data_IF_445557505680
#
_entry.id   IF_445557505680
#
_cell.length_a   1.000
_cell.length_b   1.000
_cell.length_c   1.000
_cell.angle_alpha   90.00
_cell.angle_beta   90.00
_cell.angle_gamma   90.00
#
_symmetry.space_group_name_H-M   'P 1'
#
loop_
_entity.id
_entity.type
_entity.pdbx_description
1 polymer ?
#
# COMPACT_ATOMS: atom_id res chain seq x y z
N UNK A 1 28.21 21.61 28.70
CA UNK A 1 27.84 23.20 29.96
C UNK A 1 26.84 23.53 29.36
N UNK A 2 25.73 23.47 30.36
CA UNK A 2 24.43 24.08 30.46
C UNK A 2 25.08 25.96 31.07
N UNK A 3 24.24 27.07 30.64
CA UNK A 3 22.85 26.81 31.34
C UNK A 3 21.50 27.70 30.32
N UNK A 4 20.71 28.10 30.32
CA UNK A 4 19.47 28.05 31.82
C UNK A 4 18.02 27.84 31.27
N UNK A 5 17.36 27.36 32.29
CA UNK A 5 15.81 27.58 32.04
C UNK A 5 15.42 28.87 32.48
N UNK A 6 13.64 29.50 31.46
CA UNK A 6 13.49 30.09 32.17
C UNK A 6 11.55 30.41 31.21
N UNK A 7 11.00 29.67 31.87
CA UNK A 7 9.43 29.99 31.65
C UNK A 7 8.80 30.67 32.39
N UNK A 8 7.88 31.97 31.82
CA UNK A 8 6.57 31.70 32.43
C UNK A 8 5.90 33.39 31.59
N UNK A 9 4.35 32.75 31.10
CA UNK A 9 3.20 33.71 30.62
C UNK A 9 2.80 35.02 30.19
N UNK A 10 2.60 35.26 28.92
CA UNK A 10 1.87 36.77 28.57
C UNK A 10 1.87 37.85 28.81
N UNK A 11 1.95 38.84 28.15
CA UNK A 11 0.62 39.96 28.39
C UNK A 11 1.92 40.44 26.99
N UNK A 12 0.67 41.17 25.85
CA UNK A 12 1.04 42.38 24.98
C UNK A 12 -0.41 42.76 24.47
N UNK A 13 -0.57 43.94 25.14
CA UNK A 13 -1.42 44.50 24.59
C UNK A 13 -0.66 45.83 22.99
N UNK A 14 -1.42 45.74 21.77
CA UNK A 14 -1.42 46.89 20.61
C UNK A 14 -0.29 47.61 21.10
N UNK A 15 0.40 47.77 19.64
CA UNK A 15 0.37 48.71 18.82
C UNK A 15 1.44 48.74 17.53
N UNK A 16 0.94 48.98 16.49
CA UNK A 16 1.21 49.02 15.07
C UNK A 16 2.57 49.21 14.36
N UNK A 17 3.67 48.64 14.04
CA UNK A 17 4.03 48.92 12.70
C UNK A 17 5.05 48.32 12.19
N UNK A 18 4.66 47.68 10.48
CA UNK A 18 5.74 47.23 10.14
C UNK A 18 5.48 45.98 9.07
N UNK A 19 4.46 45.81 8.28
CA UNK A 19 3.97 44.36 8.11
C UNK A 19 4.91 43.23 7.53
N UNK A 20 4.95 42.36 8.01
CA UNK A 20 5.00 40.90 7.95
C UNK A 20 3.78 40.08 8.10
N UNK A 21 3.21 39.56 7.11
CA UNK A 21 1.66 38.82 6.73
C UNK A 21 2.07 37.08 7.48
N UNK A 22 2.64 37.53 9.00
CA UNK A 22 2.38 35.61 9.44
C UNK A 22 0.56 35.42 8.93
N UNK A 23 0.66 34.84 7.90
CA UNK A 23 -0.30 33.46 7.35
C UNK A 23 -0.28 32.65 8.70
N UNK A 24 -0.90 32.30 9.73
CA UNK A 24 -1.21 31.48 10.48
C UNK A 24 -1.94 30.75 9.57
N UNK A 25 -1.86 29.59 8.68
CA UNK A 25 -2.69 28.91 8.17
C UNK A 25 -3.75 27.73 9.31
N UNK A 26 -4.82 28.95 9.55
CA UNK A 26 -5.56 27.96 10.25
C UNK A 26 -6.70 27.20 9.09
N UNK A 27 -6.04 26.49 8.71
CA UNK A 27 -6.92 24.89 8.15
C UNK A 27 -7.88 24.49 8.70
N UNK A 28 -8.94 25.34 7.56
CA UNK A 28 -10.21 24.83 8.28
C UNK A 28 -10.57 22.82 8.39
N UNK A 29 -10.03 22.04 9.08
CA UNK A 29 -10.08 21.12 8.94
C UNK A 29 -11.24 20.12 9.18
N UNK A 30 -12.20 20.11 7.66
CA UNK A 30 -13.17 19.48 8.12
C UNK A 30 -13.28 18.13 8.82
N UNK A 31 -13.64 18.10 9.99
CA UNK A 31 -13.93 17.15 10.82
C UNK A 31 -15.17 16.72 9.97
N UNK A 32 -14.41 14.96 9.38
CA UNK A 32 -15.48 14.37 8.78
C UNK A 32 -16.05 13.35 10.41
N UNK A 33 -17.23 13.42 10.23
CA UNK A 33 -17.65 12.58 11.49
C UNK A 33 -17.92 11.22 10.88
N UNK A 34 -16.45 10.30 11.23
CA UNK A 34 -16.23 8.28 10.65
C UNK A 34 -17.77 8.51 12.16
N UNK A 35 -18.52 8.15 11.65
CA UNK A 35 -19.83 7.62 12.55
C UNK A 35 -19.50 6.44 13.53
N UNK A 36 -18.67 5.84 14.23
CA UNK A 36 -18.71 5.91 15.41
C UNK A 36 -18.13 3.97 14.90
N UNK A 37 -16.98 4.23 15.19
CA UNK A 37 -16.02 2.56 14.66
C UNK A 37 -16.91 1.98 15.99
N UNK A 38 -17.91 1.44 15.70
CA UNK A 38 -17.86 0.38 16.64
C UNK A 38 -16.62 -0.88 16.81
N UNK A 39 -15.97 -1.11 17.79
CA UNK A 39 -15.51 -2.19 17.77
C UNK A 39 -15.58 -3.54 16.96
N UNK A 40 -14.91 -3.89 16.48
CA UNK A 40 -15.77 -5.38 15.88
C UNK A 40 -15.29 -6.18 16.45
N UNK A 41 -16.41 -6.78 16.76
CA UNK A 41 -16.78 -8.23 17.78
C UNK A 41 -15.72 -9.77 17.40
N UNK A 42 -14.38 -9.28 16.61
CA UNK A 42 -13.91 -10.42 16.01
C UNK A 42 -12.58 -10.44 15.93
N UNK A 43 -11.34 -11.64 16.56
CA UNK A 43 -9.95 -11.35 16.98
C UNK A 43 -9.41 -11.96 15.52
N UNK A 44 -8.35 -11.71 15.08
CA UNK A 44 -7.62 -12.80 14.26
C UNK A 44 -6.41 -13.26 15.82
N UNK A 45 -6.46 -13.04 16.70
CA UNK A 45 -5.60 -13.93 17.80
C UNK A 45 -5.64 -15.91 17.61
N UNK A 46 -7.10 -16.23 17.24
CA UNK A 46 -6.71 -17.58 16.91
C UNK A 46 -6.11 -17.42 15.98
N UNK A 47 -5.58 -17.03 15.14
CA UNK A 47 -4.46 -17.34 13.74
C UNK A 47 -3.42 -17.34 14.64
N UNK A 48 -2.82 -16.72 15.91
CA UNK A 48 -1.60 -16.59 15.88
C UNK A 48 -0.88 -17.59 17.21
N UNK A 49 -2.25 -18.63 17.81
CA UNK A 49 -2.17 -19.50 18.70
C UNK A 49 -0.61 -20.73 18.30
N UNK A 50 -0.03 -20.51 18.91
CA UNK A 50 1.47 -21.23 18.68
C UNK A 50 1.79 -20.49 17.79
N UNK A 51 1.68 -19.54 17.27
CA UNK A 51 2.88 -19.35 15.66
C UNK A 51 3.83 -18.29 16.90
N UNK A 52 5.15 -17.98 16.82
CA UNK A 52 6.33 -17.41 17.28
C UNK A 52 6.93 -17.19 15.80
N UNK A 53 7.10 -17.56 14.84
CA UNK A 53 7.57 -16.88 13.68
C UNK A 53 7.27 -17.90 12.59
N UNK A 54 7.19 -17.12 11.51
CA UNK A 54 6.52 -17.72 10.27
C UNK A 54 7.84 -17.68 8.92
N UNK A 55 7.62 -18.53 7.83
CA UNK A 55 8.81 -18.56 6.80
C UNK A 55 8.81 -17.03 5.51
N UNK A 56 9.64 -16.83 5.28
CA UNK A 56 9.84 -15.67 4.32
C UNK A 56 9.98 -16.38 3.04
N UNK A 57 9.25 -17.08 2.70
CA UNK A 57 9.48 -17.91 1.12
C UNK A 57 9.77 -16.79 -0.14
N UNK A 58 11.28 -16.75 -0.41
CA UNK A 58 11.61 -15.85 -1.18
C UNK A 58 11.97 -14.53 -0.85
N UNK A 59 11.15 -13.87 -1.60
CA UNK A 59 10.65 -12.47 -1.23
C UNK A 59 9.24 -11.74 -0.71
N UNK A 60 8.67 -11.80 0.28
CA UNK A 60 7.36 -12.14 0.12
C UNK A 60 7.54 -10.37 -0.02
N UNK A 61 5.64 -10.09 -0.28
CA UNK A 61 5.53 -8.79 -0.58
C UNK A 61 4.32 -8.02 0.75
N UNK A 62 3.82 -7.28 0.84
CA UNK A 62 3.57 -6.39 1.99
C UNK A 62 2.03 -6.41 1.13
N UNK A 63 0.71 -6.14 1.82
CA UNK A 63 -0.85 -5.60 1.94
C UNK A 63 -1.20 -4.91 2.80
N UNK A 64 -2.25 -3.58 1.54
CA UNK A 64 -2.68 -2.56 2.68
C UNK A 64 -3.81 -3.17 3.00
N UNK A 65 -4.18 -2.86 4.53
CA UNK A 65 -5.27 -3.04 4.86
C UNK A 65 -6.27 -2.44 5.13
N UNK A 66 -7.29 -1.99 4.55
CA UNK A 66 -8.17 -0.64 4.76
C UNK A 66 -9.69 -0.54 5.23
N UNK A 67 -10.22 -1.63 4.86
CA UNK A 67 -11.61 -2.22 5.00
C UNK A 67 -11.91 -2.42 6.75
N UNK A 68 -13.19 -1.77 7.51
CA UNK A 68 -13.52 -1.61 9.02
C UNK A 68 -13.54 -2.79 9.73
N UNK A 69 -13.37 -3.95 8.47
CA UNK A 69 -13.19 -5.57 8.71
C UNK A 69 -12.77 -6.19 8.18
N UNK A 70 -11.26 -5.33 8.51
CA UNK A 70 -10.07 -6.04 8.49
C UNK A 70 -9.34 -5.93 9.11
N UNK A 71 -7.60 -6.97 9.15
CA UNK A 71 -6.97 -6.79 10.23
C UNK A 71 -5.55 -7.02 9.66
N UNK A 72 -4.37 -6.67 9.88
CA UNK A 72 -3.51 -7.28 9.83
C UNK A 72 -3.55 -8.55 10.81
N UNK A 73 -2.34 -9.77 10.32
CA UNK A 73 -2.26 -10.82 10.75
C UNK A 73 -0.55 -11.04 11.05
N UNK A 74 -0.01 -10.93 10.38
CA UNK A 74 1.66 -10.59 10.22
C UNK A 74 1.89 -9.31 9.97
N UNK A 75 3.02 -8.62 10.23
CA UNK A 75 3.90 -7.33 9.51
C UNK A 75 5.21 -7.64 9.46
N UNK A 76 5.70 -7.52 8.40
CA UNK A 76 7.14 -6.64 8.43
C UNK A 76 7.73 -5.41 9.17
N UNK A 77 8.57 -5.30 9.32
CA UNK A 77 9.48 -3.39 9.64
C UNK A 77 9.85 -3.36 8.48
N UNK A 78 9.52 -1.84 8.22
CA UNK A 78 10.31 -1.07 7.52
C UNK A 78 11.48 -0.56 7.68
N UNK A 79 12.19 0.29 6.43
CA UNK A 79 13.37 1.07 6.98
C UNK A 79 12.89 1.96 7.88
N UNK A 80 11.47 2.51 8.15
CA UNK A 80 11.49 3.59 8.58
C UNK A 80 11.21 3.19 10.19
N UNK A 81 10.76 1.99 10.59
CA UNK A 81 10.38 1.16 12.14
C UNK A 81 8.79 1.08 11.62
N UNK A 82 8.18 1.40 10.83
CA UNK A 82 6.74 1.51 10.56
C UNK A 82 6.79 -0.22 10.07
N UNK A 83 5.83 -0.90 10.82
CA UNK A 83 5.18 -2.54 10.45
C UNK A 83 4.03 -2.37 9.20
N UNK A 84 4.39 -3.14 8.20
CA UNK A 84 3.38 -2.86 6.87
C UNK A 84 2.89 -4.76 7.22
N UNK A 85 1.13 -4.97 6.78
CA UNK A 85 1.05 -6.60 6.89
C UNK A 85 1.78 -7.16 5.53
N UNK A 86 2.17 -8.49 6.12
CA UNK A 86 2.64 -9.85 4.94
C UNK A 86 1.68 -10.75 4.76
N UNK A 87 0.59 -10.81 6.10
CA UNK A 87 -0.60 -11.47 6.20
C UNK A 87 -1.38 -11.04 6.83
N UNK A 88 -2.67 -10.31 5.88
CA UNK A 88 -4.20 -10.17 6.36
C UNK A 88 -5.30 -11.24 6.72
N UNK A 89 -6.44 -10.49 7.49
CA UNK A 89 -7.12 -11.58 7.26
C UNK A 89 -8.56 -10.58 7.00
N UNK A 90 -9.80 -11.00 6.76
CA UNK A 90 -10.67 -9.83 6.46
C UNK A 90 -12.23 -10.48 6.68
N UNK A 91 -13.42 -10.03 7.34
CA UNK A 91 -14.31 -10.71 7.21
C UNK A 91 -15.95 -9.79 6.09
N UNK A 92 -16.73 -10.58 5.42
CA UNK A 92 -16.98 -10.44 4.27
C UNK A 92 -18.23 -10.89 4.37
N UNK A 93 -19.22 -10.20 4.74
CA UNK A 93 -20.53 -10.47 4.71
C UNK A 93 -20.41 -11.93 6.36
N UNK A 94 -20.92 -12.96 5.61
CA UNK A 94 -20.59 -14.50 6.98
C UNK A 94 -19.32 -15.08 6.48
N UNK A 95 -18.50 -14.50 5.49
CA UNK A 95 -17.42 -15.21 5.57
C UNK A 95 -15.92 -14.78 6.00
N UNK A 96 -14.99 -15.48 5.67
CA UNK A 96 -13.97 -15.50 6.16
C UNK A 96 -12.33 -15.30 5.58
N UNK A 97 -11.61 -14.20 5.00
CA UNK A 97 -10.48 -14.71 4.40
C UNK A 97 -9.36 -14.39 4.37
N UNK A 98 -8.31 -14.95 5.13
CA UNK A 98 -6.82 -14.55 5.07
C UNK A 98 -6.02 -14.58 3.64
N UNK A 99 -5.58 -13.65 3.63
CA UNK A 99 -4.22 -13.40 2.49
C UNK A 99 -2.72 -13.51 2.90
N UNK A 100 -2.11 -13.83 2.04
CA UNK A 100 -0.44 -14.15 2.53
C UNK A 100 0.36 -13.63 1.05
N UNK A 101 1.39 -12.53 1.92
CA UNK A 101 1.82 -11.84 0.44
C UNK A 101 2.49 -12.37 -0.09
N UNK A 102 2.95 -14.05 -0.52
CA UNK A 102 3.56 -14.67 -1.39
C UNK A 102 3.43 -15.80 -1.59
N UNK A 103 2.61 -16.31 -2.59
CA UNK A 103 2.55 -17.22 -3.37
C UNK A 103 3.10 -18.39 -2.48
N UNK A 104 4.41 -18.76 -2.13
CA UNK A 104 5.45 -19.82 -1.72
C UNK A 104 4.83 -20.16 -0.02
N UNK A 105 4.00 -18.94 0.63
CA UNK A 105 3.57 -19.82 1.90
C UNK A 105 2.95 -21.39 1.59
N UNK A 106 2.55 -21.58 0.89
CA UNK A 106 1.62 -22.45 -0.25
C UNK A 106 2.62 -23.52 -0.33
N UNK A 107 3.50 -23.41 -0.66
CA UNK A 107 4.53 -24.75 -0.68
C UNK A 107 4.83 -25.38 0.52
N UNK A 108 5.05 -26.67 0.17
CA UNK A 108 5.69 -27.96 1.34
C UNK A 108 6.64 -27.14 2.20
N UNK A 109 7.64 -26.45 1.02
CA UNK A 109 9.28 -25.75 1.46
C UNK A 109 8.94 -24.61 2.64
N UNK A 110 7.90 -24.39 2.31
CA UNK A 110 7.91 -22.96 3.53
C UNK A 110 6.85 -23.41 4.78
N UNK A 111 5.87 -24.37 4.75
CA UNK A 111 5.14 -25.12 5.76
C UNK A 111 5.89 -25.45 6.73
N UNK A 112 6.88 -26.48 6.34
CA UNK A 112 7.86 -27.01 7.11
C UNK A 112 9.06 -26.26 8.06
N UNK A 113 8.98 -24.86 7.83
CA UNK A 113 9.91 -23.83 7.76
C UNK A 113 9.52 -22.86 9.19
N UNK A 114 9.60 -22.96 10.12
CA UNK A 114 9.01 -22.29 11.74
C UNK A 114 7.63 -22.68 11.86
N UNK A 115 7.11 -21.61 12.12
CA UNK A 115 5.48 -22.53 12.36
C UNK A 115 4.47 -22.23 11.17
N UNK A 116 5.43 -21.77 10.16
CA UNK A 116 4.22 -21.53 8.56
C UNK A 116 3.13 -22.38 8.75
N UNK A 117 2.97 -23.33 8.68
CA UNK A 117 2.39 -24.83 8.85
C UNK A 117 1.51 -24.42 9.55
N UNK A 118 1.11 -24.40 10.44
CA UNK A 118 0.98 -23.87 12.27
C UNK A 118 -0.05 -22.70 11.85
N UNK A 119 0.32 -21.41 11.55
CA UNK A 119 -0.32 -20.60 10.86
C UNK A 119 -1.33 -20.90 9.83
N UNK A 120 -1.10 -21.87 8.61
CA UNK A 120 -2.15 -22.56 7.99
C UNK A 120 -2.87 -23.26 8.22
N UNK A 121 -2.54 -24.08 9.65
CA UNK A 121 -3.55 -24.89 10.10
C UNK A 121 -4.71 -23.81 10.55
N UNK A 122 -4.43 -22.41 11.78
CA UNK A 122 -5.03 -22.00 12.10
C UNK A 122 -5.56 -21.04 11.59
N UNK A 123 -5.30 -20.42 10.34
CA UNK A 123 -5.96 -20.05 9.50
C UNK A 123 -7.77 -20.90 8.83
N UNK A 124 -7.00 -22.15 8.26
CA UNK A 124 -7.64 -22.99 8.00
C UNK A 124 -9.02 -23.24 8.96
N UNK A 125 -9.14 -23.49 10.45
CA UNK A 125 -10.06 -23.05 11.43
C UNK A 125 -10.71 -21.96 11.74
N UNK A 126 -9.76 -20.98 11.42
CA UNK A 126 -10.73 -19.64 11.89
C UNK A 126 -11.84 -19.31 10.61
N UNK A 127 -11.03 -19.65 9.13
CA UNK A 127 -11.86 -19.47 8.26
C UNK A 127 -12.95 -20.19 7.67
N UNK A 128 -13.11 -21.91 8.06
CA UNK A 128 -14.21 -22.83 8.42
C UNK A 128 -14.94 -22.48 9.59
N UNK A 129 -15.00 -21.20 10.16
CA UNK A 129 -15.67 -20.53 11.39
C UNK A 129 -16.00 -21.66 12.62
N UNK A 130 -15.46 -22.16 13.21
CA UNK A 130 -14.97 -23.41 13.94
C UNK A 130 -15.77 -24.75 13.49
N UNK A 131 -16.16 -24.63 12.40
CA UNK A 131 -16.64 -26.15 11.79
C UNK A 131 -15.45 -27.41 11.57
N UNK A 132 -15.55 -28.47 12.84
CA UNK A 132 -15.01 -29.60 13.12
C UNK A 132 -14.13 -29.97 12.06
N UNK A 133 -14.75 -30.37 10.55
CA UNK A 133 -14.12 -30.68 9.62
C UNK A 133 -14.84 -30.05 8.28
N UNK A 134 -14.10 -28.74 7.91
CA UNK A 134 -14.12 -28.36 6.51
C UNK A 134 -14.24 -29.03 5.56
N UNK A 135 -14.70 -28.73 4.23
CA UNK A 135 -14.11 -29.53 2.79
C UNK A 135 -13.24 -28.43 2.75
N UNK A 136 -12.28 -28.76 2.13
CA UNK A 136 -11.24 -27.96 1.86
C UNK A 136 -10.70 -28.43 0.02
N UNK A 137 -10.93 -27.18 -0.37
CA UNK A 137 -10.23 -27.47 -1.76
C UNK A 137 -9.62 -26.32 -2.17
N UNK A 138 -8.26 -27.19 -2.93
CA UNK A 138 -7.27 -26.56 -3.08
C UNK A 138 -6.54 -26.28 -4.69
N UNK A 139 -6.91 -25.22 -5.32
CA UNK A 139 -6.30 -24.78 -6.73
C UNK A 139 -5.01 -25.22 -7.10
N UNK A 140 -5.26 -26.28 -8.08
CA UNK A 140 -3.62 -26.74 -8.70
C UNK A 140 -2.42 -27.56 -7.66
N UNK A 141 -2.78 -27.32 -6.23
CA UNK A 141 -1.30 -27.86 -5.45
C UNK A 141 -1.72 -29.32 -4.69
N UNK A 142 -1.30 -30.28 -5.42
CA UNK A 142 -1.34 -31.64 -5.04
C UNK A 142 -0.40 -31.92 -3.90
N UNK A 143 0.91 -31.23 -3.72
CA UNK A 143 1.78 -31.48 -2.68
C UNK A 143 1.37 -30.91 -1.24
N UNK A 144 0.30 -29.26 -1.42
CA UNK A 144 -0.31 -28.99 -0.26
C UNK A 144 -1.74 -29.46 0.27
N UNK A 145 -2.69 -30.45 -0.94
CA UNK A 145 -3.00 -31.39 -0.43
C UNK A 145 -2.75 -32.34 0.46
N UNK A 146 -1.45 -32.99 0.04
CA UNK A 146 -0.63 -33.69 0.52
C UNK A 146 -0.05 -33.63 1.93
N UNK A 147 0.10 -32.51 2.79
CA UNK A 147 0.91 -31.40 3.75
C UNK A 147 -1.02 -31.59 4.37
N UNK A 148 -2.00 -31.11 3.79
CA UNK A 148 -3.49 -31.08 4.92
C UNK A 148 -3.62 -32.15 4.91
N UNK A 149 -3.08 -33.39 3.96
CA UNK A 149 -4.16 -34.56 5.03
C UNK A 149 -3.36 -35.15 5.67
N UNK A 150 -1.92 -35.32 5.42
CA UNK A 150 -1.11 -35.36 7.02
C UNK A 150 -1.35 -35.00 8.22
N UNK A 151 -2.02 -33.80 8.26
CA UNK A 151 -2.25 -32.91 9.41
C UNK A 151 -4.08 -33.06 9.51
N UNK A 152 -4.41 -34.22 8.81
CA UNK A 152 -5.77 -34.37 9.21
C UNK A 152 -6.80 -33.56 8.83
N UNK A 153 -6.33 -32.68 7.88
CA UNK A 153 -7.51 -31.83 7.18
C UNK A 153 -7.96 -32.57 5.79
N UNK A 154 -9.13 -32.63 5.51
CA UNK A 154 -10.34 -32.85 4.44
C UNK A 154 -10.20 -32.15 3.33
N UNK A 155 -9.23 -32.23 2.38
CA UNK A 155 -8.37 -31.71 1.17
C UNK A 155 -8.85 -32.37 -0.23
N UNK A 156 -9.06 -31.66 -0.76
CA UNK A 156 -8.79 -31.81 -2.84
C UNK A 156 -8.93 -30.98 -3.32
N UNK A 157 -7.82 -31.49 -4.16
CA UNK A 157 -7.31 -30.32 -5.84
C UNK A 157 -8.30 -30.41 -6.62
N UNK A 158 -8.39 -28.80 -7.03
CA UNK A 158 -9.27 -28.21 -8.00
C UNK A 158 -8.81 -27.41 -8.81
N UNK A 159 -9.53 -27.12 -10.00
CA UNK A 159 -9.43 -26.07 -10.77
C UNK A 159 -10.38 -24.89 -10.51
N UNK A 160 -9.87 -23.48 -10.50
CA UNK A 160 -10.62 -22.73 -10.61
C UNK A 160 -12.15 -22.72 -11.46
N UNK A 161 -11.97 -23.18 -12.77
CA UNK A 161 -12.76 -23.96 -13.61
C UNK A 161 -13.64 -25.46 -13.33
N UNK A 162 -14.58 -25.30 -12.71
CA UNK A 162 -15.12 -26.07 -12.26
C UNK A 162 -15.36 -26.26 -10.97
N UNK A 163 -15.20 -24.93 -10.21
CA UNK A 163 -15.41 -25.01 -9.06
C UNK A 163 -17.04 -24.77 -8.53
N UNK A 164 -17.24 -25.93 -7.40
CA UNK A 164 -19.24 -25.96 -7.07
C UNK A 164 -18.57 -25.55 -5.61
N UNK A 165 -19.36 -24.11 -5.57
CA UNK A 165 -19.24 -23.47 -4.06
C UNK A 165 -20.19 -24.06 -3.33
N UNK A 166 -21.11 -24.61 -3.81
CA UNK A 166 -22.11 -26.02 -2.37
C UNK A 166 -20.99 -26.48 -2.15
N UNK A 167 -20.41 -27.16 -2.67
CA UNK A 167 -19.79 -28.77 -2.10
C UNK A 167 -18.01 -28.25 -1.35
N UNK A 168 -18.29 -27.58 -1.09
CA UNK A 168 -16.43 -26.82 -0.12
C UNK A 168 -17.38 -25.70 0.69
N UNK A 169 -16.25 -26.16 1.78
CA UNK A 169 -16.38 -25.05 2.84
C UNK A 169 -14.60 -24.04 2.55
N UNK A 170 -14.17 -24.50 2.20
CA UNK A 170 -13.28 -22.87 2.07
C UNK A 170 -12.34 -23.83 0.76
N UNK A 171 -11.74 -22.72 -0.09
CA UNK A 171 -11.02 -22.48 -1.06
C UNK A 171 -9.86 -22.25 -0.90
N UNK A 172 -8.57 -22.85 -1.15
CA UNK A 172 -6.39 -22.50 -0.89
C UNK A 172 -6.70 -22.24 -2.45
N UNK A 173 -5.72 -21.23 -2.61
CA UNK A 173 -4.99 -21.29 -3.93
C UNK A 173 -4.68 -19.59 -3.93
N UNK A 174 -3.77 -19.38 -5.29
CA UNK A 174 -3.97 -18.27 -6.35
C UNK A 174 -4.82 -17.80 -6.33
N UNK A 175 -5.10 -16.82 -6.93
CA UNK A 175 -6.22 -15.92 -7.83
C UNK A 175 -5.78 -15.46 -9.23
N UNK A 176 -4.53 -15.12 -9.31
CA UNK A 176 -4.13 -14.68 -10.61
C UNK A 176 -4.97 -15.10 -12.09
N UNK A 177 -5.10 -16.35 -12.02
CA UNK A 177 -5.81 -16.92 -13.00
C UNK A 177 -7.34 -16.55 -13.11
N UNK A 178 -8.08 -15.92 -11.92
CA UNK A 178 -9.51 -16.15 -12.23
C UNK A 178 -10.15 -14.83 -13.42
N UNK A 179 -10.88 -15.11 -13.83
CA UNK A 179 -11.74 -14.23 -14.88
C UNK A 179 -12.43 -13.93 -13.82
N UNK A 180 -13.43 -12.66 -14.52
CA UNK A 180 -14.04 -11.89 -14.18
C UNK A 180 -15.51 -12.90 -12.89
N UNK A 181 -16.03 -13.79 -13.71
CA UNK A 181 -17.18 -14.81 -13.60
C UNK A 181 -16.48 -15.60 -12.10
N UNK A 182 -15.23 -16.05 -12.29
CA UNK A 182 -14.99 -16.43 -10.83
C UNK A 182 -14.85 -15.75 -9.84
N UNK A 183 -14.62 -14.45 -10.50
CA UNK A 183 -14.02 -13.64 -8.93
C UNK A 183 -15.49 -13.35 -8.50
N UNK A 184 -16.35 -13.18 -9.45
CA UNK A 184 -18.00 -12.66 -9.08
C UNK A 184 -18.56 -13.85 -8.15
N UNK A 185 -18.58 -15.23 -8.66
CA UNK A 185 -18.95 -16.28 -8.02
C UNK A 185 -17.85 -16.46 -6.72
N UNK A 186 -16.93 -16.12 -6.59
CA UNK A 186 -16.21 -16.01 -5.22
C UNK A 186 -16.57 -15.24 -4.30
N UNK A 187 -17.12 -13.76 -4.77
CA UNK A 187 -17.41 -12.99 -3.68
C UNK A 187 -18.88 -13.07 -3.12
N UNK A 188 -19.52 -14.07 -4.05
CA UNK A 188 -20.87 -14.79 -3.61
C UNK A 188 -20.70 -15.45 -2.46
N UNK A 189 -19.26 -16.63 -2.88
CA UNK A 189 -19.24 -18.06 -1.68
C UNK A 189 -18.79 -17.07 -0.72
N UNK A 190 -17.75 -16.49 -0.44
CA UNK A 190 -17.18 -16.07 0.72
C UNK A 190 -18.34 -14.97 1.20
N UNK A 191 -19.39 -14.04 1.07
CA UNK A 191 -20.35 -13.45 1.09
C UNK A 191 -21.15 -13.98 2.33
N UNK A 192 -21.48 -15.25 1.60
CA UNK A 192 -22.64 -16.60 1.77
C UNK A 192 -22.15 -17.15 3.16
N UNK A 193 -20.99 -17.45 3.61
CA UNK A 193 -19.61 -17.71 4.75
C UNK A 193 -19.25 -18.93 4.21
N UNK A 194 -18.62 -18.95 2.87
CA UNK A 194 -17.48 -19.43 2.27
C UNK A 194 -16.31 -18.61 3.21
N UNK A 195 -15.00 -19.47 3.32
CA UNK A 195 -13.68 -19.08 3.23
C UNK A 195 -12.41 -19.29 2.42
N UNK A 196 -11.90 -18.25 2.54
CA UNK A 196 -10.78 -18.29 1.19
C UNK A 196 -9.24 -18.39 2.06
N UNK A 197 -8.66 -18.89 1.84
CA UNK A 197 -7.34 -18.93 2.04
C UNK A 197 -6.25 -18.18 0.76
N UNK A 198 -6.03 -17.20 0.20
CA UNK A 198 -4.97 -16.80 -1.10
C UNK A 198 -3.51 -16.28 -0.77
N UNK A 199 -3.00 -16.75 -1.31
CA UNK A 199 -1.36 -15.92 -1.51
C UNK A 199 -1.11 -15.51 -2.87
N UNK A 200 -0.50 -14.44 -2.83
CA UNK A 200 0.04 -13.65 -4.08
C UNK A 200 1.50 -12.91 -3.81
N UNK A 201 1.96 -12.84 -4.69
CA UNK A 201 3.10 -11.99 -4.93
C UNK A 201 2.98 -11.01 -5.53
N UNK A 202 2.17 -10.00 -4.93
CA UNK A 202 1.89 -8.93 -5.66
C UNK A 202 3.22 -7.83 -6.62
N UNK A 203 4.17 -7.81 -6.25
CA UNK A 203 5.12 -7.19 -6.84
C UNK A 203 5.81 -7.84 -7.95
N UNK A 204 5.74 -9.33 -7.78
CA UNK A 204 5.94 -9.79 -8.94
C UNK A 204 5.06 -10.19 -9.98
N UNK A 205 3.58 -9.86 -9.77
CA UNK A 205 2.85 -10.11 -10.69
C UNK A 205 2.80 -8.91 -11.18
N UNK A 206 2.90 -7.26 -10.43
CA UNK A 206 3.04 -6.25 -11.38
C UNK A 206 4.66 -6.13 -12.59
N UNK A 207 5.37 -6.70 -11.85
CA UNK A 207 6.54 -6.52 -12.32
C UNK A 207 6.55 -7.39 -14.00
N UNK A 208 5.76 -8.42 -14.08
CA UNK A 208 5.84 -9.22 -15.05
C UNK A 208 4.53 -8.84 -16.23
N UNK A 209 3.22 -7.63 -15.55
CA UNK A 209 2.23 -7.22 -16.37
C UNK A 209 2.79 -5.42 -16.20
N UNK A 210 3.12 -5.46 -16.31
CA UNK A 210 3.82 -3.64 -16.47
C UNK A 210 3.11 -2.89 -17.21
N UNK A 211 2.34 -2.97 -17.93
CA UNK A 211 1.18 -2.76 -18.74
C UNK A 211 -0.19 -2.28 -18.09
N UNK A 212 -0.52 -3.17 -17.04
CA UNK A 212 -1.59 -3.43 -16.12
C UNK A 212 -1.30 -2.92 -14.72
N UNK A 213 -2.58 -2.28 -14.22
CA UNK A 213 -2.29 -1.52 -12.84
C UNK A 213 -2.97 -2.80 -11.59
N UNK A 214 -2.11 -3.12 -10.55
CA UNK A 214 -2.26 -4.26 -10.20
C UNK A 214 -3.24 -4.09 -9.21
N UNK A 215 -4.15 -3.00 -8.66
CA UNK A 215 -5.40 -2.43 -8.00
C UNK A 215 -6.36 -3.16 -8.93
N UNK A 216 -6.72 -2.80 -10.04
CA UNK A 216 -7.74 -2.93 -10.70
C UNK A 216 -7.98 -4.07 -11.80
N UNK A 217 -6.17 -4.36 -12.25
CA UNK A 217 -6.45 -5.63 -13.20
C UNK A 217 -6.17 -6.90 -12.41
N UNK A 218 -5.51 -6.85 -11.37
CA UNK A 218 -5.21 -8.39 -10.36
C UNK A 218 -6.19 -9.03 -10.12
N UNK A 219 -6.85 -10.40 -10.68
CA UNK A 219 -8.02 -10.94 -10.23
C UNK A 219 -8.06 -10.88 -8.28
N UNK A 220 -7.24 -11.30 -8.03
CA UNK A 220 -7.10 -11.56 -6.70
C UNK A 220 -7.43 -9.98 -5.62
N UNK A 221 -6.83 -9.04 -6.08
CA UNK A 221 -7.36 -7.58 -5.99
C UNK A 221 -8.20 -6.63 -6.18
N UNK A 222 -9.45 -7.51 -7.32
CA UNK A 222 -10.28 -7.19 -7.80
C UNK A 222 -11.83 -7.66 -6.61
N UNK A 223 -11.00 -8.90 -6.14
CA UNK A 223 -11.79 -9.65 -5.14
C UNK A 223 -11.94 -8.75 -4.30
N UNK A 224 -10.46 -8.79 -3.43
CA UNK A 224 -10.25 -8.50 -2.04
C UNK A 224 -10.22 -6.88 -1.95
N UNK A 225 -10.40 -6.26 -2.43
CA UNK A 225 -10.51 -4.38 -2.52
C UNK A 225 -12.16 -4.24 -1.64
N UNK A 226 -12.88 -5.13 -2.22
CA UNK A 226 -14.69 -5.40 -1.69
C UNK A 226 -14.61 -5.82 -0.30
N UNK A 227 -13.63 -6.51 0.35
CA UNK A 227 -13.34 -7.01 1.63
C UNK A 227 -12.29 -5.80 2.80
N UNK A 228 -11.56 -4.86 1.96
CA UNK A 228 -10.71 -3.86 2.66
C UNK A 228 -8.98 -4.23 2.44
N UNK A 229 -8.64 -5.17 1.56
CA UNK A 229 -7.81 -5.93 1.56
C UNK A 229 -7.02 -5.53 0.13
N UNK A 230 -5.74 -5.52 -0.19
CA UNK A 230 -5.47 -5.99 -1.59
C UNK A 230 -3.61 -6.14 -0.86
N UNK A 231 -2.83 -6.56 -1.62
CA UNK A 231 -2.12 -7.01 -2.03
C UNK A 231 -1.08 -5.77 -2.66
N UNK A 232 -0.13 -5.30 -2.17
CA UNK A 232 0.66 -4.18 -3.34
C UNK A 232 1.48 -4.52 -4.02
N UNK A 233 2.29 -3.39 -4.54
CA UNK A 233 3.74 -4.01 -5.09
C UNK A 233 5.21 -3.61 -4.18
N UNK A 234 4.77 -3.43 -3.39
CA UNK A 234 6.14 -3.64 -2.25
C UNK A 234 6.36 -4.73 -1.89
N UNK A 235 7.49 -4.98 -1.77
CA UNK A 235 8.75 -6.02 -1.03
C UNK A 235 8.69 -5.99 0.55
N UNK A 236 8.24 -7.01 1.73
CA UNK A 236 7.99 -6.90 2.92
C UNK A 236 9.82 -7.02 2.94
N UNK A 237 10.17 -6.73 4.28
CA UNK A 237 11.68 -6.63 5.08
C UNK A 237 11.58 -7.92 5.91
N UNK A 238 11.98 -8.85 5.98
CA UNK A 238 12.27 -10.08 6.92
C UNK A 238 12.87 -9.34 8.47
N UNK A 239 11.92 -9.91 9.52
CA UNK A 239 12.00 -9.27 11.03
C UNK A 239 12.73 -10.54 11.61
N UNK A 240 13.56 -11.66 10.94
CA UNK A 240 14.15 -12.53 11.72
C UNK A 240 14.66 -13.30 10.50
N UNK A 241 15.95 -14.20 10.65
CA UNK A 241 16.19 -14.55 9.20
C UNK A 241 15.77 -15.61 8.79
N UNK A 242 15.47 -14.95 7.31
CA UNK A 242 14.83 -16.10 6.52
C UNK A 242 13.29 -15.74 6.96
N UNK A 243 12.56 -14.80 8.03
CA UNK A 243 11.40 -15.26 8.63
C UNK A 243 10.70 -13.52 9.32
N UNK A 244 9.61 -14.41 9.86
CA UNK A 244 8.71 -12.70 10.44
C UNK A 244 8.67 -13.20 11.56
N UNK A 245 9.20 -12.11 12.74
CA UNK A 245 8.66 -12.93 14.47
C UNK A 245 7.38 -12.54 14.37
N UNK A 246 6.74 -12.77 15.08
CA UNK A 246 5.06 -12.71 15.68
C UNK A 246 5.29 -13.01 16.50
N UNK A 247 4.45 -11.04 17.35
CA UNK A 247 4.50 -10.68 18.95
C UNK A 247 3.33 -10.64 19.81
N UNK A 248 2.04 -11.40 18.29
CA UNK A 248 0.92 -10.82 18.84
C UNK A 248 0.55 -10.36 18.11
N UNK A 249 -0.87 -9.78 18.52
CA UNK A 249 -1.95 -8.66 16.93
C UNK A 249 -1.49 -8.00 17.25
N UNK A 250 -0.86 -6.93 15.75
CA UNK A 250 -0.65 -6.31 15.01
C UNK A 250 -1.25 -4.92 15.49
N UNK A 251 -0.84 -3.82 15.40
CA UNK A 251 -1.35 -2.20 15.95
C UNK A 251 -2.59 -2.07 14.98
N UNK A 252 -3.67 -1.66 15.55
CA UNK A 252 -5.37 -1.73 15.05
C UNK A 252 -4.51 -0.39 13.26
N UNK A 253 -3.03 0.16 13.68
CA UNK A 253 -2.56 1.34 13.16
C UNK A 253 -2.36 0.87 11.71
N UNK A 254 -2.01 -0.69 12.04
CA UNK A 254 -1.65 -1.38 10.32
C UNK A 254 -2.71 -0.83 9.56
N UNK A 255 -4.78 -1.15 10.33
CA UNK A 255 -5.71 -0.65 9.06
C UNK A 255 -5.80 0.82 9.08
N UNK A 256 -5.73 0.98 7.47
CA UNK A 256 -5.98 2.61 7.16
C UNK A 256 -7.24 2.78 7.47
N UNK A 257 -8.20 2.63 7.42
CA UNK A 257 -9.36 2.88 8.50
C UNK A 257 -9.40 3.16 9.50
N UNK A 258 -8.60 2.96 10.59
CA UNK A 258 -8.31 2.96 11.88
C UNK A 258 -7.93 3.98 12.15
N UNK A 259 -6.36 3.87 11.09
CA UNK A 259 -5.58 5.30 11.19
C UNK A 259 -6.16 6.09 10.60
N UNK A 260 -6.49 6.54 9.90
CA UNK A 260 -7.35 7.11 9.32
C UNK A 260 -8.61 8.06 10.89
N UNK A 261 -9.22 7.30 11.15
CA UNK A 261 -10.48 7.83 12.29
C UNK A 261 -9.36 8.10 12.94
N UNK A 262 -7.90 7.44 13.47
CA UNK A 262 -7.02 8.40 14.63
C UNK A 262 -6.54 9.87 13.95
N UNK A 263 -6.23 9.64 12.57
CA UNK A 263 -6.13 11.25 11.85
C UNK A 263 -7.08 12.39 12.61
N UNK A 264 -8.46 11.89 12.66
CA UNK A 264 -9.48 12.82 12.76
C UNK A 264 -9.43 13.12 14.18
N UNK A 265 -9.66 12.08 14.80
CA UNK A 265 -9.38 12.38 16.15
C UNK A 265 -8.46 12.97 16.71
N UNK A 266 -6.85 13.22 16.02
CA UNK A 266 -6.13 14.05 16.66
C UNK A 266 -6.47 15.40 15.78
N UNK A 267 -7.36 15.64 14.56
CA UNK A 267 -7.61 16.82 14.11
C UNK A 267 -8.40 17.52 15.12
N UNK A 268 -9.69 16.84 15.85
CA UNK A 268 -10.30 17.22 16.70
C UNK A 268 -9.78 17.72 18.25
N UNK A 269 -8.52 17.31 18.65
CA UNK A 269 -8.16 17.51 19.57
C UNK A 269 -8.41 16.57 20.81
N UNK A 270 -9.37 15.54 20.40
CA UNK A 270 -9.46 14.47 21.04
C UNK A 270 -8.23 13.15 21.58
N UNK A 271 -7.59 13.26 21.01
CA UNK A 271 -5.93 12.43 20.94
C UNK A 271 -4.68 13.06 20.51
N UNK A 272 -3.41 12.93 21.21
CA UNK A 272 -2.12 12.96 20.42
C UNK A 272 -1.50 12.22 20.24
N UNK A 273 -1.50 11.59 19.05
CA UNK A 273 -0.30 10.86 18.23
C UNK A 273 1.32 11.00 18.55
N UNK A 274 1.88 9.96 19.36
CA UNK A 274 3.64 9.62 19.10
C UNK A 274 3.77 9.96 18.46
N UNK A 275 5.19 10.38 18.02
CA UNK A 275 6.10 10.43 16.68
C UNK A 275 5.81 9.04 16.11
N UNK A 276 6.10 8.07 17.05
CA UNK A 276 5.72 6.59 16.39
C UNK A 276 4.74 6.24 15.41
N UNK A 277 3.58 6.96 16.30
CA UNK A 277 2.38 6.62 16.16
C UNK A 277 2.13 7.35 14.84
N UNK A 278 2.66 8.55 14.59
CA UNK A 278 2.04 9.12 13.64
C UNK A 278 3.27 8.93 12.04
N UNK A 279 4.21 8.05 12.48
CA UNK A 279 5.08 7.67 11.39
C UNK A 279 4.72 6.42 10.72
N UNK A 280 3.60 5.58 11.60
CA UNK A 280 3.19 4.26 11.19
C UNK A 280 1.85 5.19 10.69
N UNK A 281 1.17 5.94 11.07
CA UNK A 281 -0.05 6.42 10.58
C UNK A 281 0.16 6.85 9.07
N UNK A 282 0.92 7.64 8.69
CA UNK A 282 1.44 8.13 7.28
C UNK A 282 2.07 7.01 6.46
N UNK A 283 2.69 5.58 7.32
CA UNK A 283 2.79 4.73 6.20
C UNK A 283 1.93 4.04 5.60
N UNK A 284 1.51 3.98 6.52
CA UNK A 284 -0.18 3.04 6.29
C UNK A 284 -0.95 3.78 5.69
N UNK A 285 -1.65 4.69 5.50
CA UNK A 285 -2.10 5.64 4.57
C UNK A 285 -1.64 5.85 3.33
N UNK A 286 -0.29 6.48 3.63
CA UNK A 286 -0.09 6.38 1.68
C UNK A 286 0.60 4.88 1.47
N UNK A 287 0.04 4.03 1.57
CA UNK A 287 0.97 2.52 1.02
C UNK A 287 -0.89 2.15 0.85
N UNK A 288 -1.56 2.82 1.67
CA UNK A 288 -3.53 2.41 0.90
C UNK A 288 -3.62 3.48 -0.54
N UNK A 289 -3.27 4.58 -0.38
CA UNK A 289 -3.45 5.99 -1.01
C UNK A 289 -3.12 5.04 -2.47
N UNK A 290 -1.88 4.51 -2.78
CA UNK A 290 -0.82 4.19 -3.55
C UNK A 290 -1.66 3.03 -4.21
N UNK A 291 -2.25 2.11 -3.11
CA UNK A 291 -2.47 0.59 -3.85
C UNK A 291 -3.97 0.32 -3.76
N UNK A 292 -5.09 1.23 -3.37
CA UNK A 292 -6.43 1.03 -3.42
C UNK A 292 -7.11 1.66 -5.07
N UNK A 293 -8.00 0.44 -5.32
CA UNK A 293 -8.25 0.57 -6.93
C UNK A 293 -8.88 2.59 -6.45
N UNK A 294 -9.01 3.00 -7.66
CA UNK A 294 -9.70 4.37 -7.91
C UNK A 294 -11.22 3.90 -7.67
N UNK A 295 -11.82 2.96 -7.46
CA UNK A 295 -13.37 2.90 -7.87
C UNK A 295 -13.55 2.56 -5.82
N UNK A 296 -12.77 2.35 -5.09
CA UNK A 296 -13.40 2.27 -3.58
C UNK A 296 -13.71 2.92 -2.94
N UNK A 297 -14.58 2.13 -2.47
CA UNK A 297 -16.68 2.96 -1.84
C UNK A 297 -16.15 2.99 0.01
N UNK A 298 -14.95 2.92 0.50
CA UNK A 298 -14.60 2.26 1.66
C UNK A 298 -14.19 3.61 2.54
N UNK A 299 -12.81 3.84 1.86
CA UNK A 299 -11.56 4.65 2.55
C UNK A 299 -11.13 6.00 1.77
N UNK A 300 -10.58 5.58 0.06
CA UNK A 300 -10.20 6.55 -0.50
C UNK A 300 -11.05 7.67 -0.80
N UNK A 301 -12.54 7.80 -0.67
CA UNK A 301 -13.17 9.10 -0.97
C UNK A 301 -13.13 9.85 0.58
N UNK A 302 -13.24 9.21 1.68
CA UNK A 302 -12.82 9.84 2.76
C UNK A 302 -11.64 11.02 2.98
N UNK A 303 -10.14 9.62 2.80
CA UNK A 303 -9.07 10.38 2.67
C UNK A 303 -8.64 11.54 1.64
N UNK A 304 -9.41 11.20 0.36
CA UNK A 304 -9.17 12.54 -0.48
C UNK A 304 -9.51 13.69 -0.59
N UNK A 305 -11.02 13.58 0.79
CA UNK A 305 -11.73 14.48 0.91
C UNK A 305 -11.18 15.26 1.63
N UNK A 306 -10.63 14.80 3.16
CA UNK A 306 -9.29 15.05 4.02
C UNK A 306 -8.23 15.53 3.63
N UNK A 307 -7.96 15.40 2.45
CA UNK A 307 -6.54 15.44 2.23
C UNK A 307 -6.91 16.98 0.78
N UNK A 308 -7.81 17.22 0.55
CA UNK A 308 -8.21 17.90 -0.53
C UNK A 308 -7.92 19.08 -1.06
N UNK A 309 -7.88 20.20 0.23
CA UNK A 309 -7.40 21.40 0.39
C UNK A 309 -5.83 21.55 0.46
N UNK A 310 -5.59 20.91 1.79
CA UNK A 310 -4.09 20.13 1.76
C UNK A 310 -3.05 19.95 1.06
N UNK A 311 -3.57 18.93 -0.58
CA UNK A 311 -3.16 19.31 -1.43
C UNK A 311 -3.18 20.05 -2.72
N UNK A 312 -3.76 21.27 -2.35
CA UNK A 312 -3.20 22.41 -3.03
C UNK A 312 -2.50 23.20 -2.79
N UNK A 313 -2.59 23.50 -1.34
CA UNK A 313 -1.87 24.16 -0.81
C UNK A 313 -0.55 24.50 -0.23
N UNK A 314 -0.26 22.17 -0.14
CA UNK A 314 1.08 22.12 0.58
C UNK A 314 2.14 21.24 -0.59
N UNK A 315 3.38 22.04 -0.71
CA UNK A 315 4.31 20.75 -1.69
C UNK A 315 5.39 21.19 -0.57
N UNK A 316 6.32 20.22 -0.90
CA UNK A 316 7.64 20.38 -0.16
C UNK A 316 8.83 21.38 -0.64
N UNK A 317 9.35 22.16 0.46
CA UNK A 317 10.30 23.02 -0.17
C UNK A 317 11.42 22.98 1.16
N UNK A 318 12.99 23.23 0.68
CA UNK A 318 13.46 23.46 1.55
C UNK A 318 13.57 23.93 2.74
N UNK A 319 13.00 25.59 2.78
CA UNK A 319 12.22 26.18 3.93
C UNK A 319 10.98 25.67 4.40
N UNK A 320 10.08 24.71 3.73
CA UNK A 320 8.96 24.19 4.07
C UNK A 320 8.77 22.99 4.34
N UNK A 321 9.79 21.88 4.97
CA UNK A 321 9.76 20.99 4.67
C UNK A 321 8.80 19.87 5.40
N UNK A 322 8.23 19.01 3.97
CA UNK A 322 7.07 17.83 4.82
C UNK A 322 7.81 16.17 5.25
N UNK A 323 7.29 15.93 6.79
CA UNK A 323 8.03 14.75 7.23
C UNK A 323 6.70 14.24 7.48
N UNK A 324 7.38 12.59 8.08
CA UNK A 324 6.39 11.97 7.67
C UNK A 324 5.31 11.88 9.14
N UNK A 325 5.94 12.59 10.32
CA UNK A 325 4.72 12.98 11.64
C UNK A 325 3.94 14.32 11.19
N UNK A 326 3.81 15.45 9.44
CA UNK A 326 2.84 15.63 9.55
C UNK A 326 2.19 15.03 8.78
N UNK A 327 1.51 14.29 9.47
CA UNK A 327 0.15 12.89 8.45
C UNK A 327 -0.32 13.33 7.29
N UNK A 328 -1.14 14.62 8.05
CA UNK A 328 -1.93 14.75 6.35
C UNK A 328 -1.18 15.54 5.61
N UNK A 329 -0.44 16.32 6.01
CA UNK A 329 0.59 17.13 4.98
C UNK A 329 1.22 16.08 3.87
N UNK A 330 1.76 15.12 4.58
CA UNK A 330 2.15 13.63 3.83
C UNK A 330 1.21 13.15 2.73
N UNK A 331 -0.04 12.81 3.63
CA UNK A 331 -0.74 12.40 2.85
C UNK A 331 -1.61 13.30 1.89
N UNK A 332 -1.07 14.71 1.96
CA UNK A 332 -1.47 15.13 0.56
C UNK A 332 -0.71 15.10 -0.42
N UNK A 333 1.00 15.14 -0.08
CA UNK A 333 1.89 15.32 -1.29
C UNK A 333 1.59 14.21 -1.62
N UNK A 334 1.54 12.66 -1.20
CA UNK A 334 1.23 11.76 -2.09
C UNK A 334 0.51 11.32 -2.77
N UNK A 335 -0.89 12.00 -2.61
CA UNK A 335 -1.85 12.00 -3.53
C UNK A 335 -1.70 13.03 -4.55
N UNK A 336 -1.26 14.29 -4.32
CA UNK A 336 -0.31 15.10 -5.64
C UNK A 336 0.10 13.79 -6.02
N UNK A 337 0.88 13.89 -6.33
CA UNK A 337 1.97 12.53 -6.81
C UNK A 337 1.18 11.23 -7.69
N UNK A 338 0.33 11.12 -6.53
CA UNK A 338 -0.81 10.17 -7.33
C UNK A 338 -1.48 10.33 -8.42
N UNK A 339 -2.08 11.84 -8.72
CA UNK A 339 -2.94 12.07 -9.17
C UNK A 339 -1.67 12.66 -10.77
N UNK A 340 -0.69 13.46 -10.60
CA UNK A 340 -0.14 13.41 -11.28
C UNK A 340 0.47 12.26 -12.04
N UNK A 341 0.62 10.93 -11.60
CA UNK A 341 0.60 10.02 -12.23
C UNK A 341 -0.04 8.96 -13.06
N UNK A 342 -1.12 10.05 -13.40
CA UNK A 342 -2.61 9.25 -13.92
C UNK A 342 -3.02 10.56 -14.69
N UNK A 343 -2.35 11.67 -15.04
CA UNK A 343 -2.73 12.54 -15.71
C UNK A 343 -1.86 11.95 -16.85
N UNK A 344 -3.34 12.32 -18.28
CA UNK A 344 -2.64 12.38 -19.58
C UNK A 344 -1.58 13.52 -19.62
N UNK A 345 -0.86 13.00 -20.32
CA UNK A 345 0.20 14.04 -20.67
C UNK A 345 0.29 15.54 -21.43
N UNK A 346 -0.74 15.78 -22.01
CA UNK A 346 -1.32 17.32 -22.43
C UNK A 346 -2.08 17.79 -21.03
N UNK A 347 -2.68 17.19 -20.62
CA UNK A 347 -3.31 17.40 -18.84
C UNK A 347 -2.74 17.98 -17.97
N UNK A 348 -1.04 17.54 -17.95
CA UNK A 348 -0.05 17.73 -16.91
C UNK A 348 0.48 19.37 -16.93
N UNK A 349 0.57 20.16 -15.97
CA UNK A 349 0.77 21.31 -15.39
C UNK A 349 1.82 21.45 -14.27
N UNK A 350 2.88 22.15 -14.49
CA UNK A 350 3.79 22.53 -13.40
C UNK A 350 3.53 22.29 -12.35
N UNK A 351 4.10 21.53 -11.57
CA UNK A 351 4.06 21.54 -10.42
C UNK A 351 4.16 23.17 -9.68
N UNK A 352 3.97 23.59 -8.09
CA UNK A 352 3.93 24.46 -7.89
C UNK A 352 5.49 24.30 -7.09
N UNK A 353 5.84 23.02 -6.86
CA UNK A 353 7.16 22.56 -6.10
C UNK A 353 8.16 22.92 -7.54
N UNK A 354 7.76 22.71 -8.54
CA UNK A 354 8.92 23.62 -9.68
C UNK A 354 9.71 24.59 -10.12
N UNK A 355 9.17 25.73 -9.00
CA UNK A 355 10.02 27.13 -8.95
C UNK A 355 11.57 26.69 -7.69
N UNK A 356 11.04 25.54 -6.55
CA UNK A 356 12.21 25.20 -6.38
C UNK A 356 12.99 24.50 -6.84
N UNK A 357 12.54 23.26 -7.59
CA UNK A 357 12.90 22.17 -8.05
C UNK A 357 12.05 21.56 -9.22
N UNK A 358 12.57 21.58 -10.18
CA UNK A 358 14.10 22.01 -11.02
C UNK A 358 14.58 23.24 -11.03
N UNK A 359 13.47 23.91 -11.03
CA UNK A 359 13.65 25.42 -11.00
C UNK A 359 13.15 26.34 -11.82
N UNK A 360 12.92 27.47 -12.19
CA UNK A 360 12.54 28.38 -13.02
C UNK A 360 13.14 28.31 -14.51
N UNK A 361 12.61 28.49 -15.75
CA UNK A 361 13.55 28.02 -16.55
C UNK A 361 13.39 29.74 -16.94
N UNK A 362 14.39 29.85 -17.33
CA UNK A 362 14.93 32.08 -17.80
C UNK A 362 13.92 32.21 -19.13
N UNK A 363 13.50 33.14 -18.87
CA UNK A 363 12.74 34.00 -20.08
C UNK A 363 12.67 33.58 -20.93
N UNK A 364 14.33 34.07 -21.68
CA UNK A 364 14.99 34.06 -22.31
C UNK A 364 15.77 32.82 -23.17
N UNK A 365 15.07 31.12 -22.62
CA UNK A 365 15.77 30.23 -22.84
C UNK A 365 14.50 29.73 -23.94
N UNK A 366 15.46 29.28 -24.59
CA UNK A 366 14.73 29.50 -26.48
C UNK A 366 14.27 27.76 -26.52
N UNK A 367 12.99 27.69 -26.76
CA UNK A 367 12.75 26.17 -27.34
C UNK A 367 13.56 25.58 -28.82
N UNK A 368 13.91 24.60 -28.21
CA UNK A 368 15.08 23.94 -29.68
C UNK A 368 13.80 22.10 -30.37
N UNK A 369 14.13 22.11 -31.39
CA UNK A 369 14.16 20.93 -32.25
C UNK A 369 15.66 20.28 -32.27
N UNK A 370 16.08 19.48 -31.84
CA UNK A 370 17.77 18.85 -31.99
C UNK A 370 17.55 17.63 -32.57
N UNK A 371 18.03 17.25 -33.19
CA UNK A 371 18.50 15.84 -33.66
C UNK A 371 19.76 15.48 -32.87
N UNK A 372 19.69 14.11 -31.98
CA UNK A 372 20.45 13.27 -31.28
C UNK A 372 20.75 12.17 -31.83
N UNK A 373 22.22 11.76 -32.08
CA UNK A 373 22.97 10.44 -32.58
C UNK A 373 22.42 9.75 -30.88
N UNK A 374 21.90 9.09 -31.21
CA UNK A 374 22.23 7.82 -30.18
C UNK A 374 22.71 6.45 -30.36
N UNK A 375 23.76 5.70 -30.08
CA UNK A 375 24.78 4.80 -30.01
C UNK A 375 24.20 3.60 -29.12
N UNK A 376 23.24 3.01 -29.89
CA UNK A 376 22.85 1.97 -28.95
C UNK A 376 23.66 0.95 -28.69
N UNK A 377 24.90 0.20 -29.14
CA UNK A 377 26.14 0.14 -28.68
C UNK A 377 26.33 -0.24 -27.62
N UNK A 378 26.38 1.34 -26.89
CA UNK A 378 26.47 1.77 -25.75
C UNK A 378 25.06 1.79 -24.70
N UNK A 379 25.56 0.61 -24.12
CA UNK A 379 24.31 -0.18 -22.39
C UNK A 379 23.57 1.60 -21.52
N UNK A 380 24.47 2.52 -21.86
CA UNK A 380 24.51 3.37 -21.04
C UNK A 380 23.44 4.81 -20.97
N UNK A 381 23.20 6.08 -20.31
CA UNK A 381 22.23 6.78 -20.82
C UNK A 381 23.06 7.96 -21.86
N UNK A 382 22.30 8.06 -22.95
CA UNK A 382 22.57 9.06 -23.38
C UNK A 382 22.23 10.23 -23.37
N UNK A 383 23.41 11.45 -23.12
CA UNK A 383 22.06 13.05 -22.52
C UNK A 383 22.78 13.90 -24.01
N UNK A 384 21.06 14.10 -23.85
CA UNK A 384 20.63 15.26 -24.85
C UNK A 384 21.17 16.65 -24.73
N UNK A 385 21.43 16.87 -23.43
CA UNK A 385 22.15 18.11 -23.43
C UNK A 385 20.49 19.15 -23.37
N UNK A 386 19.50 18.42 -23.10
CA UNK A 386 18.57 19.82 -23.20
C UNK A 386 18.07 19.35 -22.04
N UNK A 387 16.83 20.77 -21.72
CA UNK A 387 16.16 20.68 -20.33
C UNK A 387 15.22 20.38 -20.91
N UNK A 388 13.51 19.92 -19.66
CA UNK A 388 12.67 19.73 -20.04
C UNK A 388 11.90 21.03 -19.04
N UNK A 389 11.21 21.63 -19.72
CA UNK A 389 10.62 22.36 -19.03
C UNK A 389 9.08 22.32 -17.75
N UNK A 390 9.09 22.04 -16.84
CA UNK A 390 7.74 21.29 -15.69
C UNK A 390 6.89 21.97 -16.98
N UNK A 391 5.81 20.43 -16.69
CA UNK A 391 4.35 20.85 -16.75
C UNK A 391 4.48 21.09 -18.39
N UNK A 392 5.25 20.98 -19.54
CA UNK A 392 5.10 21.17 -20.85
C UNK A 392 5.07 19.75 -21.41
N UNK A 393 4.79 19.42 -22.93
CA UNK A 393 4.71 18.38 -23.12
C UNK A 393 6.34 18.22 -23.81
N UNK A 394 7.01 17.53 -23.94
CA UNK A 394 8.19 17.55 -24.69
C UNK A 394 7.76 16.20 -25.92
N UNK A 395 7.93 16.55 -27.80
CA UNK A 395 7.79 15.50 -28.51
C UNK A 395 9.23 15.15 -29.30
N UNK A 396 9.10 13.80 -29.60
CA UNK A 396 10.10 12.68 -29.50
C UNK A 396 10.17 11.87 -30.64
N UNK A 397 10.47 11.95 -31.61
CA UNK A 397 10.61 11.64 -32.75
C UNK A 397 11.57 10.72 -33.25
N UNK A 398 11.41 9.34 -33.06
CA UNK A 398 12.10 7.93 -33.88
C UNK A 398 12.20 7.62 -35.27
N UNK A 399 13.21 7.37 -36.17
CA UNK A 399 13.02 6.77 -37.09
C UNK A 399 12.79 5.35 -36.94
N UNK A 400 11.92 4.97 -38.19
CA UNK A 400 11.00 3.79 -38.42
C UNK A 400 11.49 2.58 -37.70
N UNK A 401 12.55 2.57 -38.11
CA UNK A 401 13.95 1.48 -37.66
C UNK A 401 14.03 0.68 -36.62
N UNK A 402 13.47 2.36 -35.54
CA UNK A 402 14.12 2.35 -33.95
C UNK A 402 12.45 2.29 -33.62
N UNK A 403 11.71 1.91 -34.23
CA UNK A 403 10.48 1.71 -33.25
C UNK A 403 10.37 0.51 -32.63
N UNK A 404 9.61 0.42 -31.41
CA UNK A 404 10.01 -1.13 -30.86
C UNK A 404 11.21 -1.66 -30.66
N UNK A 405 11.92 -0.98 -31.08
CA UNK A 405 13.55 -1.01 -29.93
C UNK A 405 13.86 -1.19 -28.56
N UNK A 406 12.49 -0.92 -27.46
CA UNK A 406 12.73 -0.47 -26.56
C UNK A 406 13.19 0.50 -25.80
N UNK A 407 13.53 1.43 -26.89
CA UNK A 407 14.21 2.87 -26.86
C UNK A 407 13.54 3.55 -25.47
N UNK A 408 14.01 4.07 -24.05
CA UNK A 408 13.12 4.75 -23.24
C UNK A 408 13.73 6.68 -22.82
N UNK A 409 12.95 7.54 -23.03
CA UNK A 409 13.52 8.73 -22.84
C UNK A 409 13.23 8.86 -21.08
N UNK A 410 14.18 9.45 -20.83
CA UNK A 410 14.49 9.41 -19.52
C UNK A 410 14.55 10.91 -18.78
N UNK A 411 13.20 11.72 -18.44
CA UNK A 411 13.69 13.06 -17.71
C UNK A 411 13.68 13.11 -16.37
N UNK A 412 14.81 14.29 -15.83
CA UNK A 412 15.28 14.12 -14.56
C UNK A 412 16.30 13.22 -14.03
N UNK A 413 17.14 12.63 -14.64
CA UNK A 413 18.04 11.90 -14.30
C UNK A 413 19.21 12.25 -13.36
N UNK A 414 18.97 12.33 -12.49
CA UNK A 414 19.85 12.18 -11.22
C UNK A 414 20.35 10.81 -10.41
N UNK A 415 22.03 10.90 -10.16
CA UNK A 415 22.56 9.73 -9.51
C UNK A 415 23.31 10.30 -8.33
N UNK A 416 22.48 10.67 -7.51
CA UNK A 416 22.65 10.87 -6.11
C UNK A 416 22.30 10.00 -5.17
N UNK A 417 22.69 10.16 -3.86
CA UNK A 417 22.47 9.63 -2.70
C UNK A 417 22.37 10.51 -1.79
N UNK A 418 21.35 11.02 -1.79
CA UNK A 418 20.88 12.45 -1.09
C UNK A 418 20.09 11.90 0.03
N UNK A 419 19.99 10.86 0.74
CA UNK A 419 19.01 10.51 1.45
C UNK A 419 19.61 9.96 3.25
N UNK A 420 21.49 10.76 2.60
CA UNK A 420 22.10 10.73 4.21
C UNK A 420 22.64 12.20 4.37
N UNK A 421 22.42 13.03 3.87
CA UNK A 421 23.03 14.02 3.96
C UNK A 421 22.09 15.29 5.06
N UNK A 422 22.87 15.98 6.19
CA UNK A 422 21.74 16.83 7.12
C UNK A 422 21.65 18.09 6.26
N UNK A 423 20.39 18.63 6.33
CA UNK A 423 20.07 19.92 5.16
C UNK A 423 20.48 20.83 5.77
#
# INVERSE_FOLDING_TARGET
>A
MAPDEGGTSLNIRSHTKSGRRIQVLVGLVCVVAVSGVRASSWSVQPLLEGVKQIASPGVPGTLSVFGPNARAVVTDRDGSGSARPVVAAAKYGRGCVVAFGHTGYLSTAALEKADTGRLLLNAIRWTARAKRRPRVAVVGNRSLVGFLRSKNVAATVVRLDGLQPRAIDILIGPLAGANPKQIESLARFIRRGGGLITAETGWGWQEIHAEQDLATDNPGNRLLARMGLVFTAETARDTAPDGFVVQGVPSELTNAWRAFALCNEQASGRRRLSKAEAVQVTTTLTTALRSIPGSDRLLLPQLRRAVQQLARDVFPSPERPVSKTDVLAYVAVAEQARRLAKLAPEEIRAHPAATVFPGAVPGEARKVTRVVTVDTAIPRWHSTGLYAPPGRLIEVTLPAHAAGQGLKVRVGCHSDRLWGKPS
#
